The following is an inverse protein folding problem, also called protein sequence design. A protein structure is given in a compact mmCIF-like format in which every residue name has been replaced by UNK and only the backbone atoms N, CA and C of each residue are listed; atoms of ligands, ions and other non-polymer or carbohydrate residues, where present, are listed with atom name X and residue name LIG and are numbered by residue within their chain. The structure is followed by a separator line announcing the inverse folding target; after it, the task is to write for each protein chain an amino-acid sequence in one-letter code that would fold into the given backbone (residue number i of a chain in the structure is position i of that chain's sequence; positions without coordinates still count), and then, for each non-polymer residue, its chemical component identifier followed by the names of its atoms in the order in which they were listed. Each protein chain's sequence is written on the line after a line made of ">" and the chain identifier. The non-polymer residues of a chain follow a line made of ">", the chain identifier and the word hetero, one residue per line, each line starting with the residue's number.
data_IF_926507496074
#
_entry.id   IF_926507496074
#
_cell.length_a   1.000
_cell.length_b   1.000
_cell.length_c   1.000
_cell.angle_alpha   90.00
_cell.angle_beta   90.00
_cell.angle_gamma   90.00
#
_symmetry.space_group_name_H-M   'P 1'
#
loop_
_entity.id
_entity.type
_entity.pdbx_description
1 polymer ?
#
# COMPACT_ATOMS: atom_id res chain seq x y z
N UNK A 1 34.94 12.24 12.93
CA UNK A 1 34.20 10.91 13.08
C UNK A 1 33.22 11.21 12.97
N UNK A 2 32.76 11.40 11.46
CA UNK A 2 31.31 11.76 10.96
C UNK A 2 30.36 10.27 11.40
N UNK A 3 29.55 10.50 12.70
CA UNK A 3 28.61 9.71 13.07
C UNK A 3 27.55 9.71 12.06
N UNK A 4 27.37 8.95 10.88
CA UNK A 4 26.27 9.05 10.11
C UNK A 4 25.08 8.25 11.37
N UNK A 5 23.59 9.21 10.88
CA UNK A 5 22.40 8.83 11.63
C UNK A 5 22.17 7.51 11.18
N UNK A 6 22.69 6.70 12.10
CA UNK A 6 21.78 5.45 12.12
C UNK A 6 20.03 5.13 11.95
N UNK A 7 19.80 5.67 10.93
CA UNK A 7 18.33 5.24 10.91
C UNK A 7 18.06 3.99 10.69
N UNK A 8 17.14 3.94 11.60
CA UNK A 8 16.13 2.54 12.34
C UNK A 8 16.22 1.74 11.08
N UNK A 9 16.42 0.47 11.09
CA UNK A 9 16.78 -0.22 9.58
C UNK A 9 14.94 -0.95 9.50
N UNK A 10 13.83 -0.94 10.72
CA UNK A 10 12.48 -1.04 10.33
C UNK A 10 11.84 0.03 9.56
N UNK A 11 12.54 1.54 10.40
CA UNK A 11 11.83 2.94 9.91
C UNK A 11 12.31 2.71 8.49
N UNK A 12 13.35 2.57 7.64
CA UNK A 12 13.45 2.70 6.49
C UNK A 12 12.88 1.41 5.45
N UNK A 13 12.69 -0.02 6.05
CA UNK A 13 12.21 -0.52 5.33
C UNK A 13 10.52 0.44 5.08
N UNK A 14 10.15 0.75 6.16
CA UNK A 14 8.43 1.23 6.16
C UNK A 14 8.40 2.59 5.33
N UNK A 15 9.31 3.16 5.13
CA UNK A 15 9.33 4.32 4.59
C UNK A 15 9.28 4.29 2.96
N UNK A 16 10.24 2.62 2.44
CA UNK A 16 10.41 2.19 0.75
C UNK A 16 8.91 2.00 0.74
N UNK A 17 8.74 1.17 1.84
CA UNK A 17 7.19 0.59 1.43
C UNK A 17 6.00 1.27 1.15
N UNK A 18 5.86 2.64 1.87
CA UNK A 18 5.28 3.60 1.80
C UNK A 18 5.15 4.53 0.43
N UNK A 19 6.48 4.37 0.07
CA UNK A 19 6.83 5.43 -1.25
C UNK A 19 6.14 4.43 -2.79
N UNK A 20 6.12 3.20 -2.17
CA UNK A 20 5.56 2.51 -3.11
C UNK A 20 4.00 2.18 -3.37
N UNK A 21 3.34 2.32 -2.35
CA UNK A 21 2.29 2.50 -1.72
C UNK A 21 1.52 4.08 -2.44
N UNK A 22 2.37 5.02 -1.83
CA UNK A 22 1.58 6.35 -2.45
C UNK A 22 2.02 6.49 -3.92
N UNK A 23 3.02 5.75 -4.36
CA UNK A 23 3.58 6.05 -5.92
C UNK A 23 2.28 5.22 -6.70
N UNK A 24 2.16 4.26 -6.37
CA UNK A 24 0.45 3.39 -7.00
C UNK A 24 -0.30 4.38 -6.59
N UNK A 25 -1.18 4.80 -5.86
CA UNK A 25 -2.07 5.51 -5.75
C UNK A 25 -2.39 6.65 -6.71
N UNK A 26 -1.05 7.88 -6.81
CA UNK A 26 -1.32 8.89 -7.29
C UNK A 26 -1.01 7.84 -8.77
N UNK A 27 -0.46 7.10 -9.36
CA UNK A 27 -0.74 6.50 -10.79
C UNK A 27 -2.24 6.19 -11.54
N UNK A 28 -2.97 5.25 -10.11
CA UNK A 28 -4.11 4.83 -9.58
C UNK A 28 -5.03 6.31 -10.19
N UNK A 29 -4.65 7.09 -9.84
CA UNK A 29 -5.33 8.42 -9.88
C UNK A 29 -5.42 9.30 -11.18
N UNK A 30 -4.13 9.04 -11.33
CA UNK A 30 -3.62 9.74 -12.98
C UNK A 30 -4.24 9.01 -14.10
N UNK A 31 -4.77 7.63 -14.10
CA UNK A 31 -5.18 7.04 -15.08
C UNK A 31 -7.19 7.18 -14.66
N UNK A 32 -7.43 7.64 -13.60
CA UNK A 32 -8.96 7.52 -13.55
C UNK A 32 -9.34 9.11 -14.20
N UNK A 33 -8.52 10.45 -13.59
CA UNK A 33 -8.62 11.82 -13.73
C UNK A 33 -8.60 12.15 -15.46
N UNK A 34 -8.32 13.55 -15.44
CA UNK A 34 -7.88 13.95 -16.61
C UNK A 34 -6.18 13.79 -16.70
N UNK A 35 -5.57 14.18 -17.86
CA UNK A 35 -3.92 14.23 -18.17
C UNK A 35 -3.67 15.14 -17.25
N UNK A 36 -4.68 16.36 -17.18
CA UNK A 36 -4.02 17.47 -16.64
C UNK A 36 -4.54 17.91 -15.39
N UNK A 37 -5.37 16.75 -14.54
CA UNK A 37 -5.36 16.71 -13.08
C UNK A 37 -4.12 16.95 -12.43
N UNK A 38 -4.27 17.49 -10.93
CA UNK A 38 -2.99 17.57 -10.47
C UNK A 38 -2.57 16.41 -9.81
N UNK A 39 -3.27 15.18 -9.59
CA UNK A 39 -2.65 13.67 -9.29
C UNK A 39 -1.81 13.20 -10.69
N UNK A 40 -2.21 13.84 -11.41
CA UNK A 40 -1.28 13.15 -12.97
C UNK A 40 0.04 13.85 -13.09
N UNK A 41 0.17 15.12 -12.71
CA UNK A 41 0.84 15.89 -12.42
C UNK A 41 1.69 15.60 -11.40
N UNK A 42 1.27 15.18 -10.25
CA UNK A 42 2.05 14.96 -9.41
C UNK A 42 2.53 13.35 -9.28
N UNK A 43 1.81 12.49 -9.97
CA UNK A 43 2.75 11.12 -10.49
C UNK A 43 3.61 11.32 -11.44
N UNK A 44 3.46 12.21 -12.44
CA UNK A 44 4.98 12.64 -13.30
C UNK A 44 6.16 12.59 -12.58
N UNK A 45 5.67 13.94 -11.65
CA UNK A 45 6.78 14.71 -11.24
C UNK A 45 7.58 13.14 -9.81
N UNK A 46 6.48 12.17 -9.40
CA UNK A 46 7.45 11.57 -8.61
C UNK A 46 8.01 10.19 -9.41
N UNK A 47 7.88 10.39 -10.53
CA UNK A 47 8.15 9.37 -11.34
C UNK A 47 9.81 10.12 -12.47
N UNK A 48 10.05 10.97 -11.68
CA UNK A 48 11.18 12.16 -12.57
C UNK A 48 12.26 11.60 -11.92
N UNK A 49 13.48 11.85 -12.37
CA UNK A 49 14.84 11.27 -12.05
C UNK A 49 14.75 11.54 -10.86
N UNK A 50 14.44 12.89 -10.32
CA UNK A 50 14.93 13.44 -8.91
C UNK A 50 13.79 12.44 -8.07
N UNK A 51 12.83 12.24 -8.07
CA UNK A 51 12.10 11.36 -7.15
C UNK A 51 12.57 9.85 -7.34
N UNK A 52 13.01 9.28 -8.24
CA UNK A 52 13.20 8.06 -8.11
C UNK A 52 14.77 7.74 -7.06
N UNK A 53 15.10 9.47 -7.90
CA UNK A 53 16.67 9.00 -6.90
C UNK A 53 16.45 8.83 -4.99
N UNK A 54 14.98 9.35 -4.70
CA UNK A 54 14.81 9.64 -3.16
C UNK A 54 14.44 8.27 -3.35
N UNK A 55 13.86 7.28 -3.41
CA UNK A 55 13.29 5.51 -3.51
C UNK A 55 14.64 5.16 -3.59
N UNK A 56 15.52 5.15 -4.32
CA UNK A 56 17.15 4.41 -4.94
C UNK A 56 17.88 5.37 -3.46
N UNK A 57 17.72 6.12 -2.82
CA UNK A 57 18.63 6.70 -1.33
C UNK A 57 17.61 5.99 -0.45
N UNK A 58 16.24 5.75 -0.37
CA UNK A 58 16.02 4.94 0.62
C UNK A 58 16.25 3.00 0.64
N UNK A 59 16.37 2.51 -0.84
CA UNK A 59 16.96 1.95 -0.76
C UNK A 59 18.18 1.06 -0.65
N UNK A 60 19.37 1.88 -1.06
CA UNK A 60 21.11 1.60 -1.32
C UNK A 60 21.32 1.12 0.33
N UNK A 61 20.86 1.90 1.40
CA UNK A 61 21.10 0.85 3.11
C UNK A 61 20.90 -0.45 3.17
N UNK A 62 19.22 -0.58 2.64
CA UNK A 62 18.54 -1.89 3.19
C UNK A 62 19.11 -2.94 2.27
N UNK A 63 19.69 -2.31 0.76
CA UNK A 63 20.37 -3.54 -0.01
C UNK A 63 21.64 -3.96 0.65
N UNK A 64 22.46 -3.08 1.07
CA UNK A 64 23.70 -3.15 1.64
C UNK A 64 23.50 -4.18 2.92
N UNK A 65 22.43 -3.12 3.51
CA UNK A 65 22.19 -4.32 5.07
C UNK A 65 22.17 -6.25 4.20
N UNK A 66 21.06 -6.11 3.45
CA UNK A 66 20.88 -7.70 2.56
C UNK A 66 22.35 -8.19 2.50
N UNK A 67 23.08 -7.34 1.63
CA UNK A 67 24.13 -8.39 1.09
C UNK A 67 24.61 -8.54 2.13
N UNK A 68 24.81 -7.33 3.53
CA UNK A 68 25.99 -7.62 4.38
C UNK A 68 25.09 -9.42 5.07
N UNK A 69 24.22 -9.33 5.54
CA UNK A 69 23.55 -10.52 5.76
C UNK A 69 23.26 -11.91 5.33
N UNK A 70 23.57 -11.87 4.24
CA UNK A 70 23.70 -12.51 3.27
C UNK A 70 25.28 -13.16 3.10
N UNK A 71 26.47 -12.39 3.10
CA UNK A 71 27.83 -12.47 2.78
C UNK A 71 28.13 -13.08 4.64
N UNK A 72 27.47 -12.78 5.59
CA UNK A 72 27.68 -13.25 6.74
C UNK A 72 27.49 -14.14 7.48
N UNK A 73 26.36 -15.23 6.50
CA UNK A 73 25.92 -16.94 6.84
C UNK A 73 25.38 -16.81 8.22
N UNK A 74 24.26 -15.89 8.30
CA UNK A 74 23.58 -15.35 9.42
C UNK A 74 22.59 -16.76 10.13
N UNK A 75 23.89 -17.44 11.00
CA UNK A 75 23.44 -18.70 11.55
C UNK A 75 23.20 -17.61 13.32
N UNK A 76 22.44 -17.36 13.23
CA UNK A 76 22.10 -16.90 14.65
C UNK A 76 21.28 -17.98 15.33
N UNK A 77 22.25 -18.76 16.00
CA UNK A 77 21.66 -19.80 17.21
C UNK A 77 20.19 -19.63 17.56
N UNK A 78 19.68 -18.50 17.66
CA UNK A 78 18.35 -17.72 18.21
C UNK A 78 17.36 -18.23 17.57
N UNK A 79 16.23 -19.17 17.94
CA UNK A 79 15.06 -19.00 16.63
C UNK A 79 14.45 -17.40 16.56
N UNK A 80 14.08 -16.79 17.60
CA UNK A 80 13.44 -15.19 17.74
C UNK A 80 14.27 -14.01 16.61
N UNK A 81 15.72 -14.69 17.10
CA UNK A 81 16.88 -13.41 16.46
C UNK A 81 16.19 -14.23 15.08
N UNK A 82 16.16 -15.24 14.28
CA UNK A 82 16.45 -15.75 12.68
C UNK A 82 15.35 -15.56 12.37
N UNK A 83 13.83 -15.77 12.75
CA UNK A 83 12.47 -15.16 12.62
C UNK A 83 12.70 -13.74 12.09
N UNK A 84 12.86 -12.61 12.98
CA UNK A 84 12.86 -11.58 12.48
C UNK A 84 14.02 -11.16 11.71
N UNK A 85 15.08 -11.82 11.28
CA UNK A 85 15.93 -10.90 10.58
C UNK A 85 15.09 -11.72 9.21
N UNK A 86 14.73 -12.93 8.92
CA UNK A 86 13.88 -13.51 8.37
C UNK A 86 12.92 -12.60 7.79
N UNK A 87 11.96 -11.88 8.36
CA UNK A 87 11.00 -11.11 8.24
C UNK A 87 11.62 -9.88 7.68
N UNK A 88 12.73 -9.23 8.55
CA UNK A 88 13.10 -8.11 7.72
C UNK A 88 13.83 -7.95 6.44
N UNK A 89 14.50 -9.57 6.12
CA UNK A 89 14.80 -9.88 4.65
C UNK A 89 13.56 -10.01 3.54
N UNK A 90 12.36 -10.15 3.84
CA UNK A 90 11.52 -10.46 3.28
C UNK A 90 11.00 -9.19 2.31
N UNK A 91 10.58 -8.21 3.64
CA UNK A 91 10.30 -7.05 3.45
C UNK A 91 11.16 -6.30 2.89
N UNK A 92 12.82 -5.99 3.11
CA UNK A 92 13.50 -5.18 2.34
C UNK A 92 13.20 -5.74 1.05
N UNK A 93 13.96 -7.23 0.25
CA UNK A 93 13.15 -7.69 -1.00
C UNK A 93 11.89 -7.34 -1.97
N UNK A 94 11.19 -7.31 -0.68
CA UNK A 94 9.39 -6.69 -1.14
C UNK A 94 9.66 -5.17 -1.60
N UNK A 95 10.03 -4.45 -0.65
CA UNK A 95 10.03 -2.82 -1.11
C UNK A 95 11.05 -2.58 -1.67
N UNK A 96 12.62 -3.08 -2.06
CA UNK A 96 13.66 -2.63 -2.74
C UNK A 96 14.16 -3.75 -3.98
N UNK A 97 13.40 -4.57 -3.55
CA UNK A 97 14.20 -6.10 -4.21
C UNK A 97 14.01 -5.41 -6.28
N UNK A 98 14.35 -6.58 -7.00
CA UNK A 98 14.24 -6.51 -8.28
C UNK A 98 13.37 -6.02 -8.85
N UNK A 99 13.40 -5.19 -9.65
CA UNK A 99 11.62 -4.54 -10.53
C UNK A 99 10.53 -4.61 -9.25
N UNK A 100 10.88 -4.32 -8.24
CA UNK A 100 9.65 -3.65 -7.06
C UNK A 100 8.81 -2.63 -7.31
N UNK A 101 9.75 -1.41 -7.98
CA UNK A 101 7.99 -0.50 -8.82
C UNK A 101 7.54 -1.54 -9.84
N UNK A 102 7.74 -2.31 -10.22
CA UNK A 102 6.60 -2.94 -11.57
C UNK A 102 6.19 -4.01 -11.06
N UNK A 103 6.64 -4.69 -10.06
CA UNK A 103 6.13 -5.90 -9.21
C UNK A 103 5.28 -5.82 -8.24
N UNK A 104 4.94 -4.47 -7.17
CA UNK A 104 4.65 -4.28 -6.27
C UNK A 104 3.61 -3.20 -6.05
N UNK A 105 3.59 -2.66 -7.29
CA UNK A 105 2.42 -1.52 -8.20
C UNK A 105 1.36 -2.16 -9.27
N UNK A 106 0.56 -1.59 -8.97
CA UNK A 106 -0.53 -1.98 -9.92
C UNK A 106 -0.55 -1.17 -11.39
N UNK A 107 -1.03 0.30 -10.79
CA UNK A 107 -1.34 1.41 -11.96
C UNK A 107 -0.07 1.98 -12.50
N UNK A 108 1.17 1.78 -11.41
CA UNK A 108 2.37 2.21 -12.17
C UNK A 108 2.73 2.55 -13.61
N UNK A 109 2.83 1.27 -14.16
CA UNK A 109 2.78 0.45 -15.38
C UNK A 109 2.37 1.24 -16.31
N UNK A 110 1.46 0.88 -16.11
CA UNK A 110 0.27 1.61 -16.72
C UNK A 110 -0.01 3.00 -17.19
N UNK A 111 -0.17 3.60 -15.88
CA UNK A 111 -0.21 5.21 -16.03
C UNK A 111 1.46 5.96 -16.64
N UNK A 112 2.29 4.96 -16.26
CA UNK A 112 3.20 6.03 -17.07
C UNK A 112 3.14 5.10 -18.81
N UNK A 113 2.82 4.51 -19.12
CA UNK A 113 2.21 3.83 -20.51
C UNK A 113 1.42 5.65 -21.07
N UNK A 114 0.21 5.54 -20.21
CA UNK A 114 -0.25 6.18 -20.85
C UNK A 114 -0.02 7.39 -20.73
N UNK A 115 1.18 8.21 -20.14
CA UNK A 115 1.98 9.31 -19.85
C UNK A 115 2.49 9.52 -21.43
N UNK A 116 3.54 8.51 -21.98
CA UNK A 116 3.99 8.42 -22.94
C UNK A 116 3.31 8.26 -24.18
N UNK A 117 2.62 7.30 -24.49
CA UNK A 117 2.00 7.21 -25.49
C UNK A 117 -0.11 8.19 -26.15
N UNK A 118 -0.27 8.58 -25.29
CA UNK A 118 -1.55 9.42 -25.88
C UNK A 118 -2.66 8.13 -25.53
N UNK A 119 -2.56 7.02 -25.07
CA UNK A 119 -3.30 6.08 -25.35
C UNK A 119 -3.36 5.72 -24.06
N UNK A 120 -4.93 6.52 -23.13
CA UNK A 120 -5.87 6.21 -22.11
C UNK A 120 -6.56 4.33 -21.82
N UNK A 121 -5.53 3.18 -22.03
CA UNK A 121 -6.41 1.97 -22.25
C UNK A 121 -6.43 1.86 -20.46
N UNK A 122 -8.02 1.81 -20.11
CA UNK A 122 -7.97 1.84 -18.92
C UNK A 122 -7.87 0.45 -18.38
N UNK A 123 -6.66 0.36 -17.34
CA UNK A 123 -6.65 -0.90 -16.13
C UNK A 123 -6.64 -2.42 -16.09
N UNK A 124 -6.46 -2.84 -17.38
CA UNK A 124 -7.25 -4.46 -17.28
C UNK A 124 -5.58 -5.04 -18.11
N UNK A 125 -5.40 -4.17 -19.16
CA UNK A 125 -4.92 -4.69 -20.42
C UNK A 125 -2.90 -4.50 -20.62
N UNK A 126 -2.53 -4.19 -19.93
CA UNK A 126 -1.22 -3.42 -19.63
C UNK A 126 -0.33 -4.80 -18.93
N UNK A 127 -0.24 -5.88 -19.96
CA UNK A 127 0.70 -6.69 -19.36
C UNK A 127 1.92 -6.16 -19.94
N UNK A 128 2.91 -6.17 -19.02
CA UNK A 128 4.50 -5.33 -19.28
C UNK A 128 4.82 -5.78 -20.23
N UNK A 129 4.99 -5.33 -21.61
CA UNK A 129 5.57 -5.57 -22.67
C UNK A 129 7.32 -6.24 -22.62
N UNK A 130 7.44 -7.13 -21.97
CA UNK A 130 9.44 -7.61 -21.36
C UNK A 130 9.06 -8.87 -20.38
N UNK A 131 7.95 -9.23 -20.02
CA UNK A 131 7.86 -10.47 -19.12
C UNK A 131 7.51 -11.61 -19.23
N UNK A 132 8.31 -12.32 -19.23
CA UNK A 132 8.13 -13.92 -19.44
C UNK A 132 7.23 -14.69 -19.03
N UNK A 133 6.21 -15.48 -19.72
CA UNK A 133 5.20 -16.17 -19.58
C UNK A 133 4.53 -16.66 -17.98
N UNK A 134 5.25 -16.86 -17.40
CA UNK A 134 5.11 -17.43 -16.24
C UNK A 134 5.19 -15.88 -14.91
N UNK A 135 5.86 -14.99 -15.63
CA UNK A 135 5.91 -13.65 -14.80
C UNK A 135 4.94 -13.21 -15.17
N UNK A 136 3.83 -13.16 -16.02
CA UNK A 136 2.17 -12.93 -16.74
C UNK A 136 1.52 -13.63 -15.89
N UNK A 137 1.77 -14.51 -15.69
CA UNK A 137 0.85 -15.95 -14.92
C UNK A 137 0.81 -15.09 -13.89
N UNK A 138 2.06 -14.65 -12.90
CA UNK A 138 2.09 -14.59 -11.69
C UNK A 138 1.53 -13.68 -11.21
N UNK A 139 1.45 -12.08 -12.29
CA UNK A 139 1.01 -10.84 -12.40
C UNK A 139 -0.65 -10.75 -12.38
N UNK A 140 -1.25 -11.65 -13.46
CA UNK A 140 -2.35 -11.90 -13.63
C UNK A 140 -3.20 -12.78 -12.02
N UNK A 141 -2.72 -13.97 -11.49
CA UNK A 141 -2.89 -14.68 -10.23
C UNK A 141 -2.81 -13.01 -9.08
N UNK A 142 -1.74 -13.00 -9.20
CA UNK A 142 -1.87 -11.36 -8.34
C UNK A 142 -3.12 -10.45 -8.37
N UNK A 143 -3.36 -10.44 -8.96
CA UNK A 143 -4.12 -9.27 -9.79
C UNK A 143 -5.32 -10.07 -9.31
N UNK A 144 -5.59 -11.50 -9.37
CA UNK A 144 -7.45 -11.91 -8.87
C UNK A 144 -7.03 -11.84 -7.63
N UNK A 145 -6.47 -11.45 -7.05
CA UNK A 145 -5.87 -11.99 -5.33
C UNK A 145 -6.14 -10.73 -4.84
N UNK A 146 -5.57 -9.63 -5.31
CA UNK A 146 -6.09 -8.93 -4.74
C UNK A 146 -7.62 -8.09 -5.04
N UNK A 147 -8.07 -7.81 -6.08
CA UNK A 147 -9.04 -7.88 -6.47
C UNK A 147 -10.14 -8.57 -5.57
N UNK A 148 -9.95 -10.05 -5.50
CA UNK A 148 -10.94 -10.83 -4.28
C UNK A 148 -10.65 -10.16 -2.58
N UNK A 149 -9.55 -9.54 -2.47
CA UNK A 149 -9.32 -9.39 -1.04
C UNK A 149 -10.00 -7.64 -0.97
N UNK A 150 -10.06 -7.21 -1.84
CA UNK A 150 -10.61 -5.40 -1.72
C UNK A 150 -12.39 -5.99 -2.00
N UNK A 151 -12.87 -6.89 -2.76
CA UNK A 151 -14.24 -7.13 -2.74
C UNK A 151 -14.48 -7.94 -1.42
N UNK A 152 -13.63 -7.90 -0.38
CA UNK A 152 -13.77 -8.77 0.51
C UNK A 152 -13.88 -7.73 1.74
N UNK A 153 -13.08 -6.75 1.63
CA UNK A 153 -12.88 -5.87 2.47
C UNK A 153 -13.99 -4.62 2.44
N UNK A 154 -14.56 -4.49 1.00
CA UNK A 154 -15.63 -3.66 0.73
C UNK A 154 -17.13 -3.73 1.51
N UNK A 155 -17.29 -5.67 1.63
CA UNK A 155 -18.82 -6.45 2.23
C UNK A 155 -18.34 -6.10 3.38
N UNK A 156 -17.41 -6.13 4.09
CA UNK A 156 -17.34 -6.34 5.74
C UNK A 156 -17.24 -4.80 6.04
N UNK A 157 -16.94 -3.77 5.36
CA UNK A 157 -17.48 -2.04 5.66
C UNK A 157 -18.37 -1.98 5.61
N UNK A 158 -19.38 -2.46 4.52
CA UNK A 158 -20.77 -2.27 4.16
C UNK A 158 -21.49 -2.79 5.22
N UNK A 159 -20.97 -4.16 6.14
CA UNK A 159 -21.62 -4.96 6.98
C UNK A 159 -21.34 -4.43 8.09
N UNK A 160 -20.17 -3.66 8.48
CA UNK A 160 -19.83 -2.75 9.55
C UNK A 160 -20.73 -1.40 10.09
N UNK A 161 -20.93 -0.65 8.69
CA UNK A 161 -22.00 0.52 8.46
C UNK A 161 -22.99 0.00 8.84
N UNK A 162 -23.91 -1.27 7.95
CA UNK A 162 -24.92 -1.43 9.01
C UNK A 162 -25.02 -1.76 10.37
N UNK A 163 -24.32 -2.36 10.73
CA UNK A 163 -24.48 -2.87 12.28
C UNK A 163 -24.51 -1.67 13.01
N UNK A 164 -23.55 -0.61 12.59
CA UNK A 164 -23.50 1.10 13.14
C UNK A 164 -25.16 1.82 13.33
N UNK A 165 -25.44 1.77 11.73
CA UNK A 165 -26.87 2.28 11.58
C UNK A 165 -28.01 1.59 12.35
N UNK A 166 -28.18 0.29 12.29
CA UNK A 166 -28.64 -0.56 13.63
C UNK A 166 -28.63 -0.05 15.10
N UNK A 167 -28.02 0.25 15.49
CA UNK A 167 -27.15 0.42 16.98
C UNK A 167 -27.56 1.69 17.04
N UNK A 168 -27.32 2.92 16.29
CA UNK A 168 -27.60 4.48 16.22
C UNK A 168 -29.14 4.47 16.73
N UNK A 169 -30.30 3.50 15.66
CA UNK A 169 -31.69 3.20 16.07
C UNK A 169 -31.97 3.03 17.02
N UNK A 170 -31.54 1.87 17.63
CA UNK A 170 -31.64 1.32 19.00
C UNK A 170 -31.94 2.20 19.94
N UNK A 171 -30.22 3.09 19.65
CA UNK A 171 -30.12 4.29 21.00
C UNK A 171 -31.43 4.98 21.00
N UNK A 172 -31.51 5.69 19.57
CA UNK A 172 -32.29 6.58 19.26
C UNK A 172 -33.69 6.43 20.14
N UNK A 173 -34.32 5.12 19.81
CA UNK A 173 -35.79 4.84 20.50
C UNK A 173 -35.51 4.16 21.91
N UNK A 174 -34.10 4.15 22.21
CA UNK A 174 -34.28 3.96 23.99
C UNK A 174 -33.96 5.33 24.53
N UNK A 175 -33.42 6.44 23.70
CA UNK A 175 -33.42 7.71 24.82
C UNK A 175 -34.78 8.14 24.29
N UNK A 176 -35.81 8.03 23.42
CA UNK A 176 -37.45 8.32 23.34
C UNK A 176 -37.78 7.68 24.60
N UNK A 177 -37.56 6.65 24.69
CA UNK A 177 -38.45 5.50 25.59
C UNK A 177 -38.18 6.09 27.44
N UNK A 178 -37.02 6.89 27.65
CA UNK A 178 -36.43 7.47 28.80
C UNK A 178 -36.93 8.70 28.83
N UNK A 179 -36.86 9.71 27.87
CA UNK A 179 -37.83 10.90 27.67
C UNK A 179 -38.91 10.75 27.91
N UNK A 180 -40.13 9.44 27.29
CA UNK A 180 -41.69 10.03 27.65
C UNK A 180 -41.66 9.07 28.91
N UNK A 181 -40.90 8.03 29.79
CA UNK A 181 -40.94 7.90 31.14
C UNK A 181 -40.73 8.61 32.15
N UNK A 182 -39.90 9.96 31.78
CA UNK A 182 -39.61 11.19 32.64
C UNK A 182 -40.68 12.11 33.00
N UNK A 183 -41.52 11.84 31.30
CA UNK A 183 -42.45 12.90 31.07
C UNK A 183 -43.72 12.72 31.97
N UNK A 184 -44.12 11.04 31.73
CA UNK A 184 -45.07 10.60 32.78
C UNK A 184 -45.01 10.41 33.72
N UNK A 185 -44.08 11.11 35.03
CA UNK A 185 -43.70 10.52 36.31
C UNK A 185 -43.86 11.80 36.71
N UNK A 186 -45.01 12.61 37.47
CA UNK A 186 -45.30 13.72 37.84
C UNK A 186 -44.57 14.03 39.23
N UNK A 187 -43.68 13.40 39.34
CA UNK A 187 -42.68 13.62 41.16
C UNK A 187 -41.47 14.46 40.89
N UNK A 188 -41.40 15.64 39.77
CA UNK A 188 -40.93 16.52 40.15
C UNK A 188 -40.91 18.15 39.38
N UNK A 189 -42.32 18.12 39.79
CA UNK A 189 -42.82 19.38 40.06
C UNK A 189 -43.35 19.67 41.29
#
# INVERSE_FOLDING_TARGET
>A
MDTEPVTDLDTQITAAKSYLVHLDELARLCLVDSRDSEACKEFRESISTAQLSIYQALCEPLVIWREQLVSKNAASHDENGAQLTLTRLLDVEFACGNKALVNRTQYVAGAFAAIQYGSRQTGSDYAPSGLNQTERDSYNMRQSVINSVDQSRNRLQRETDLQWRRLEIENGVRLQQRLKVNLNNPSLQ
#
